data_IF_176325258906
#
_entry.id   IF_176325258906
#
_cell.length_a   1.000
_cell.length_b   1.000
_cell.length_c   1.000
_cell.angle_alpha   90.00
_cell.angle_beta   90.00
_cell.angle_gamma   90.00
#
_symmetry.space_group_name_H-M   'P 1'
#
loop_
_entity.id
_entity.type
_entity.pdbx_description
1 polymer ?
#
# COMPACT_ATOMS: atom_id res chain seq x y z
N UNK A 1 -24.86 -12.40 -2.12
CA UNK A 1 -23.69 -11.92 -2.83
C UNK A 1 -23.37 -10.81 -2.60
N UNK A 2 -24.28 -9.94 -3.25
CA UNK A 2 -24.09 -8.09 -3.66
C UNK A 2 -24.17 -7.72 -2.16
N UNK A 3 -24.60 -8.18 -1.14
CA UNK A 3 -24.64 -7.64 0.55
C UNK A 3 -23.09 -7.71 0.96
N UNK A 4 -22.45 -9.06 0.28
CA UNK A 4 -21.27 -9.71 0.84
C UNK A 4 -20.04 -8.89 0.33
N UNK A 5 -20.45 -7.94 -0.89
CA UNK A 5 -19.59 -7.25 -1.44
C UNK A 5 -19.71 -6.04 -0.99
N UNK A 6 -20.79 -5.91 -0.61
CA UNK A 6 -21.26 -4.31 -0.16
C UNK A 6 -20.91 -3.96 1.40
N UNK A 7 -21.00 -5.25 1.96
CA UNK A 7 -20.04 -5.19 3.45
C UNK A 7 -18.36 -4.93 3.63
N UNK A 8 -18.06 -5.89 2.60
CA UNK A 8 -16.61 -5.36 2.28
C UNK A 8 -16.16 -4.33 1.72
N UNK A 9 -16.95 -3.39 1.34
CA UNK A 9 -16.70 -2.17 0.73
C UNK A 9 -17.39 -1.17 2.27
N UNK A 10 -18.05 -1.43 2.53
CA UNK A 10 -18.37 -0.58 3.73
C UNK A 10 -17.70 -0.59 4.71
N UNK A 11 -16.69 -1.59 5.04
CA UNK A 11 -15.35 -1.96 5.71
C UNK A 11 -14.23 -0.81 5.79
N UNK A 12 -14.17 -0.68 3.63
CA UNK A 12 -13.10 0.06 3.12
C UNK A 12 -12.89 1.36 3.70
N UNK A 13 -12.02 2.19 4.44
CA UNK A 13 -11.56 3.32 4.55
C UNK A 13 -11.20 4.21 3.27
N UNK A 14 -11.70 5.39 3.31
CA UNK A 14 -10.63 6.10 2.72
C UNK A 14 -9.31 5.81 2.18
N UNK A 15 -8.59 5.75 3.37
CA UNK A 15 -7.29 4.66 3.02
C UNK A 15 -7.28 3.51 2.09
N UNK A 16 -8.06 2.56 1.96
CA UNK A 16 -8.30 1.47 1.19
C UNK A 16 -8.58 1.68 -0.23
N UNK A 17 -9.74 3.13 -0.37
CA UNK A 17 -9.77 3.00 -1.51
C UNK A 17 -8.89 3.61 -2.66
N UNK A 18 -7.83 5.02 -2.08
CA UNK A 18 -6.86 5.23 -2.12
C UNK A 18 -5.61 4.30 -2.76
N UNK A 19 -5.39 3.09 -1.71
CA UNK A 19 -5.02 1.87 -1.98
C UNK A 19 -5.30 1.51 -3.12
N UNK A 20 -6.23 1.21 -3.49
CA UNK A 20 -6.65 0.98 -4.68
C UNK A 20 -6.41 1.32 -6.12
N UNK A 21 -6.98 2.61 -5.87
CA UNK A 21 -6.30 3.48 -7.26
C UNK A 21 -5.36 3.73 -7.13
N UNK A 22 -4.18 3.64 -6.06
CA UNK A 22 -2.70 3.78 -6.49
C UNK A 22 -1.85 2.13 -7.31
N UNK A 23 -2.68 1.18 -6.59
CA UNK A 23 -2.66 0.07 -7.45
C UNK A 23 -2.75 -0.26 -8.72
N UNK A 24 -4.26 0.13 -9.44
CA UNK A 24 -4.42 0.61 -10.45
C UNK A 24 -3.29 1.98 -11.27
N UNK A 25 -2.90 3.07 -10.43
CA UNK A 25 -1.89 3.69 -11.40
C UNK A 25 -0.60 3.52 -11.39
N UNK A 26 0.12 2.08 -10.47
CA UNK A 26 0.97 1.47 -10.42
C UNK A 26 1.09 0.62 -12.04
N UNK A 27 0.20 -0.06 -11.96
CA UNK A 27 -0.62 -0.93 -13.35
C UNK A 27 -0.47 0.13 -14.40
N UNK A 28 -1.03 0.79 -14.18
CA UNK A 28 -0.92 2.04 -15.70
C UNK A 28 0.30 1.97 -15.81
N UNK A 29 1.39 2.27 -15.02
CA UNK A 29 2.53 2.90 -15.64
C UNK A 29 3.58 1.51 -16.22
N UNK A 30 2.42 0.41 -16.66
CA UNK A 30 2.99 -0.75 -17.33
C UNK A 30 2.41 0.04 -19.03
N UNK A 31 1.75 1.09 -19.06
CA UNK A 31 1.88 1.98 -20.61
C UNK A 31 3.10 3.05 -20.67
N UNK A 32 3.90 2.78 -21.59
CA UNK A 32 4.97 3.92 -21.66
C UNK A 32 4.53 5.12 -21.51
N UNK A 33 4.94 5.95 -20.02
CA UNK A 33 4.17 7.56 -20.31
C UNK A 33 5.56 8.24 -19.64
N UNK A 34 5.28 9.70 -19.49
CA UNK A 34 6.52 10.22 -19.23
C UNK A 34 7.09 10.11 -18.40
N UNK A 35 7.72 10.29 -17.87
CA UNK A 35 8.60 10.01 -16.63
C UNK A 35 8.32 10.68 -15.24
N UNK A 36 7.60 11.92 -15.87
CA UNK A 36 6.98 12.66 -14.63
C UNK A 36 5.57 12.06 -13.62
N UNK A 37 5.55 11.28 -14.89
CA UNK A 37 4.06 10.67 -13.90
C UNK A 37 4.31 9.75 -13.10
N UNK A 38 5.44 8.58 -13.23
CA UNK A 38 6.07 7.76 -12.35
C UNK A 38 6.41 8.66 -10.79
N UNK A 39 6.69 9.70 -11.16
CA UNK A 39 7.54 10.51 -9.95
C UNK A 39 6.44 10.96 -9.10
N UNK A 40 5.29 11.54 -9.61
CA UNK A 40 3.95 11.54 -8.84
C UNK A 40 3.39 10.62 -7.97
N UNK A 41 3.23 9.56 -8.89
CA UNK A 41 2.87 8.52 -8.43
C UNK A 41 3.59 7.51 -7.38
N UNK A 42 5.07 7.89 -7.00
CA UNK A 42 5.68 7.30 -6.04
C UNK A 42 5.62 8.40 -5.05
N UNK A 43 5.29 9.56 -4.96
CA UNK A 43 5.09 10.67 -3.93
C UNK A 43 3.68 10.00 -3.36
N UNK A 44 2.59 9.79 -4.08
CA UNK A 44 1.44 9.50 -3.50
C UNK A 44 1.67 7.83 -2.77
N UNK A 45 2.32 6.83 -3.30
CA UNK A 45 2.58 5.95 -2.46
C UNK A 45 3.50 5.96 -1.44
N UNK A 46 4.72 7.32 -1.69
CA UNK A 46 5.18 7.15 -0.15
C UNK A 46 4.04 7.59 0.66
N UNK A 47 3.24 8.58 0.37
CA UNK A 47 2.17 9.19 1.47
C UNK A 47 1.14 8.23 2.21
N UNK A 48 0.65 7.32 1.15
CA UNK A 48 -0.07 6.31 1.62
C UNK A 48 0.33 5.03 2.47
N UNK A 49 1.76 4.56 1.68
CA UNK A 49 2.35 4.02 2.70
C UNK A 49 2.43 4.55 4.16
N UNK A 50 3.02 5.58 4.55
CA UNK A 50 3.18 6.15 5.61
C UNK A 50 1.83 6.25 6.27
N UNK A 51 0.58 6.63 5.76
CA UNK A 51 -0.46 6.86 6.47
C UNK A 51 -0.43 4.98 6.56
N UNK A 52 -0.63 4.05 5.82
CA UNK A 52 -0.75 2.48 6.54
C UNK A 52 0.05 2.31 7.57
N UNK A 53 1.47 2.81 7.54
CA UNK A 53 2.50 2.81 8.50
C UNK A 53 1.97 3.41 10.48
N UNK A 54 1.52 4.49 10.34
CA UNK A 54 0.74 4.92 11.29
C UNK A 54 0.02 3.83 11.92
N UNK A 55 -1.42 3.33 11.43
CA UNK A 55 -2.14 2.53 11.41
C UNK A 55 -1.64 1.40 12.20
N UNK A 56 -0.78 0.85 11.65
CA UNK A 56 0.36 -0.66 11.95
C UNK A 56 0.77 -0.18 13.64
N UNK A 57 1.57 0.91 13.62
CA UNK A 57 1.91 1.73 15.05
C UNK A 57 0.90 1.47 16.28
N UNK A 58 -0.27 1.78 15.77
CA UNK A 58 -1.31 2.24 16.62
C UNK A 58 -2.50 0.58 17.14
N UNK A 59 -1.63 -0.58 15.83
CA UNK A 59 -2.63 -1.85 16.40
C UNK A 59 -1.15 -2.78 16.36
N UNK A 60 0.30 -2.14 17.54
CA UNK A 60 0.66 -2.77 17.38
C UNK A 60 1.70 -3.82 16.87
N UNK A 61 1.41 -3.73 15.55
CA UNK A 61 2.25 -4.69 14.56
C UNK A 61 3.18 -4.74 14.16
N UNK A 62 4.34 -4.57 15.06
CA UNK A 62 5.71 -4.06 14.73
C UNK A 62 6.36 -3.95 13.39
N UNK A 63 5.73 -5.53 13.22
CA UNK A 63 6.23 -6.35 11.64
C UNK A 63 6.00 -5.40 10.26
N UNK A 64 4.60 -5.54 10.28
CA UNK A 64 3.83 -4.73 9.53
C UNK A 64 4.25 -2.95 9.04
N UNK A 65 4.74 -2.28 10.46
CA UNK A 65 5.33 -1.49 10.32
C UNK A 65 6.16 -1.10 9.69
N UNK A 66 7.38 -2.09 10.47
CA UNK A 66 8.91 -1.92 9.63
C UNK A 66 8.74 -2.11 8.06
N UNK A 67 7.83 -2.73 7.82
CA UNK A 67 7.76 -3.13 5.94
C UNK A 67 6.99 -2.18 5.30
N UNK A 68 6.00 -1.73 5.82
CA UNK A 68 5.60 -0.32 5.28
C UNK A 68 6.37 1.00 5.14
N UNK A 69 7.10 1.14 6.65
CA UNK A 69 8.42 2.21 6.34
C UNK A 69 9.15 2.08 5.76
N UNK A 70 10.25 0.80 5.25
CA UNK A 70 10.71 0.02 4.65
C UNK A 70 10.19 0.02 2.68
N UNK A 71 9.45 0.09 2.75
CA UNK A 71 8.63 0.58 1.36
C UNK A 71 8.53 2.11 1.41
N UNK A 72 8.11 2.32 2.01
CA UNK A 72 7.95 4.34 2.03
C UNK A 72 9.54 4.78 1.67
N UNK A 73 10.62 3.99 2.23
CA UNK A 73 11.82 4.46 2.21
C UNK A 73 12.64 3.94 0.56
N UNK A 74 11.87 2.97 0.62
CA UNK A 74 11.83 2.38 -1.51
C UNK A 74 11.75 3.07 -2.30
N UNK A 75 11.01 3.94 -1.92
CA UNK A 75 10.18 4.69 -3.01
C UNK A 75 10.39 6.38 -2.62
N UNK A 76 11.78 6.76 -1.98
CA UNK A 76 12.66 7.25 -1.80
C UNK A 76 12.19 9.05 -2.37
N UNK A 77 11.24 9.76 -1.80
CA UNK A 77 11.23 11.46 -2.37
C UNK A 77 12.44 12.38 -3.09
N UNK A 78 13.59 11.72 -2.28
CA UNK A 78 15.14 12.95 -2.44
C UNK A 78 16.06 12.33 -3.09
N UNK A 79 16.56 11.08 -3.46
CA UNK A 79 17.52 10.24 -4.35
C UNK A 79 17.16 9.92 -5.61
N UNK A 80 17.35 10.49 -6.87
CA UNK A 80 17.10 9.73 -7.97
C UNK A 80 18.11 8.86 -8.11
N UNK A 81 17.46 7.96 -7.70
CA UNK A 81 17.91 6.67 -8.35
C UNK A 81 17.68 6.10 -9.58
N UNK A 82 18.64 6.18 -10.64
CA UNK A 82 18.53 5.72 -11.98
C UNK A 82 18.72 4.73 -12.02
N UNK A 83 17.60 3.86 -11.36
CA UNK A 83 16.95 2.63 -12.48
C UNK A 83 16.08 2.87 -13.43
N UNK A 84 16.63 1.28 -14.28
CA UNK A 84 15.91 1.64 -15.47
C UNK A 84 14.33 1.47 -15.18
N UNK A 85 13.79 1.69 -16.26
CA UNK A 85 11.92 1.37 -16.16
C UNK A 85 11.93 -0.10 -15.61
N UNK A 86 12.51 -1.02 -15.67
CA UNK A 86 11.79 -2.41 -16.07
C UNK A 86 12.18 -2.84 -14.37
N UNK A 87 13.36 -2.02 -14.00
CA UNK A 87 13.55 -2.76 -12.26
C UNK A 87 12.08 -2.05 -11.33
N UNK A 88 12.06 -0.75 -11.95
CA UNK A 88 10.41 0.20 -10.99
C UNK A 88 9.56 -0.51 -11.31
N UNK A 89 9.36 -1.18 -12.25
CA UNK A 89 7.99 -1.66 -12.46
C UNK A 89 8.42 -3.37 -11.80
N UNK A 90 9.04 -3.83 -11.50
CA UNK A 90 8.96 -5.14 -10.45
C UNK A 90 8.57 -4.35 -9.18
N UNK A 91 9.23 -3.52 -8.85
CA UNK A 91 8.81 -2.94 -7.41
C UNK A 91 7.79 -2.58 -7.44
N UNK A 92 6.96 -1.54 -8.30
CA UNK A 92 5.40 -1.18 -8.39
C UNK A 92 4.62 -2.44 -8.32
N UNK A 93 4.83 -3.43 -8.84
CA UNK A 93 4.33 -4.48 -8.77
C UNK A 93 3.82 -5.69 -7.42
N UNK A 94 5.29 -5.25 -6.63
CA UNK A 94 5.41 -5.46 -5.10
C UNK A 94 4.78 -5.18 -4.14
N UNK A 95 4.96 -4.01 -4.41
CA UNK A 95 4.24 -2.86 -3.60
C UNK A 95 2.67 -3.06 -3.93
N UNK A 96 2.11 -3.10 -5.32
CA UNK A 96 0.47 -3.18 -5.87
C UNK A 96 -0.01 -4.00 -4.61
N UNK A 97 0.90 -5.46 -5.07
CA UNK A 97 0.75 -6.89 -4.36
C UNK A 97 0.46 -6.55 -2.86
N UNK A 98 1.61 -6.04 -2.31
CA UNK A 98 1.63 -5.44 -0.60
C UNK A 98 0.33 -4.93 -0.45
N UNK A 99 -0.03 -3.63 -1.11
CA UNK A 99 -1.68 -2.62 -0.92
C UNK A 99 -2.68 -3.40 -0.83
N UNK A 100 -2.58 -4.59 -1.70
CA UNK A 100 -4.05 -5.36 -1.54
C UNK A 100 -3.94 -6.23 -0.74
N UNK A 101 -2.91 -6.53 0.18
CA UNK A 101 -3.29 -7.60 1.33
C UNK A 101 -3.22 -6.89 2.85
N UNK A 102 -2.79 -5.68 2.68
CA UNK A 102 -3.02 -4.88 4.14
C UNK A 102 -4.37 -4.76 4.81
N UNK A 103 -5.34 -5.15 4.15
CA UNK A 103 -7.04 -4.53 4.28
C UNK A 103 -7.14 -5.99 5.02
N UNK A 104 -6.74 -6.89 4.38
CA UNK A 104 -7.03 -8.33 4.76
C UNK A 104 -6.76 -8.75 6.10
N UNK A 105 -4.91 -8.29 6.39
CA UNK A 105 -4.06 -8.73 7.27
C UNK A 105 -4.79 -7.41 8.71
N UNK A 106 -5.01 -6.19 8.36
CA UNK A 106 -5.84 -5.90 9.17
C UNK A 106 -6.87 -6.04 9.96
N UNK A 107 -7.75 -6.88 9.17
CA UNK A 107 -8.89 -7.58 9.65
C UNK A 107 -8.61 -8.78 10.61
N UNK A 108 -7.38 -9.50 10.24
CA UNK A 108 -6.60 -10.74 10.93
C UNK A 108 -5.86 -10.40 12.41
N UNK A 109 -5.64 -9.40 12.43
CA UNK A 109 -4.84 -8.42 13.68
C UNK A 109 -5.70 -8.19 14.80
N UNK A 110 -6.90 -7.71 14.36
CA UNK A 110 -8.28 -7.63 14.79
C UNK A 110 -8.85 -8.71 15.95
N UNK A 111 -9.33 -9.75 14.85
CA UNK A 111 -8.84 -10.98 15.38
C UNK A 111 -8.10 -11.38 16.27
N UNK A 112 -7.11 -11.40 16.60
CA UNK A 112 -6.04 -12.05 16.95
C UNK A 112 -6.08 -11.10 18.62
N UNK A 113 -5.96 -10.10 18.30
CA UNK A 113 -6.38 -9.07 19.56
C UNK A 113 -7.59 -9.57 20.50
N UNK A 114 -8.27 -9.49 20.09
CA UNK A 114 -9.54 -10.02 20.34
C UNK A 114 -9.62 -11.70 21.41
N UNK A 115 -9.26 -12.40 20.71
CA UNK A 115 -9.01 -13.87 21.21
C UNK A 115 -7.37 -13.77 22.17
N UNK A 116 -6.75 -12.73 22.04
CA UNK A 116 -5.94 -12.93 23.18
C UNK A 116 -5.89 -12.35 24.61
N UNK A 117 -7.33 -12.06 24.61
CA UNK A 117 -8.08 -10.87 25.50
C UNK A 117 -9.11 -12.24 26.44
N UNK A 118 -9.07 -13.37 25.91
CA UNK A 118 -10.46 -13.83 26.04
C UNK A 118 -9.75 -15.08 26.54
#
# INVERSE_FOLDING_TARGET
MIKLIKDIFRKFSALDIASFILAVALLLCFADLPYGYYTIVRIFATIVMCLWATIFYSKGSKTLMMIAIGIAILFQPFFKIVLDKDSWLVVDVVVALAMLILPFVKDKIKAKEENDAN
#
